data_IF_487321601555
#
_entry.id   IF_487321601555
#
_cell.length_a   1.000
_cell.length_b   1.000
_cell.length_c   1.000
_cell.angle_alpha   90.00
_cell.angle_beta   90.00
_cell.angle_gamma   90.00
#
_symmetry.space_group_name_H-M   'P 1'
#
loop_
_entity.id
_entity.type
_entity.pdbx_description
1 polymer ?
#
# COMPACT_ATOMS: atom_id res chain seq x y z
N UNK A 1 -0.01 28.32 -29.90
CA UNK A 1 -0.69 29.09 -29.11
C UNK A 1 -0.09 30.78 -29.34
N UNK A 2 -0.90 31.79 -29.62
CA UNK A 2 -0.63 33.14 -29.17
C UNK A 2 -0.22 33.70 -27.86
N UNK A 3 0.47 34.67 -27.95
CA UNK A 3 1.62 34.95 -26.40
C UNK A 3 0.26 35.87 -25.61
N UNK A 4 -0.77 36.03 -25.91
CA UNK A 4 -1.55 36.65 -25.48
C UNK A 4 -2.78 35.68 -24.48
N UNK A 5 -2.85 34.75 -24.73
CA UNK A 5 -2.97 33.26 -24.93
C UNK A 5 -2.71 32.78 -23.73
N UNK A 6 -1.51 32.72 -23.81
CA UNK A 6 -0.16 32.27 -22.84
C UNK A 6 -0.30 32.93 -21.61
N UNK A 7 -0.15 34.34 -21.53
CA UNK A 7 -0.51 35.45 -20.54
C UNK A 7 -1.71 35.27 -19.62
N UNK A 8 -2.73 34.85 -20.55
CA UNK A 8 -4.45 35.59 -19.98
C UNK A 8 -4.72 33.55 -19.53
N UNK A 9 -4.12 32.59 -19.47
CA UNK A 9 -3.91 31.84 -18.59
C UNK A 9 -2.92 31.12 -17.57
N UNK A 10 -2.14 32.29 -17.36
CA UNK A 10 -1.46 32.10 -16.53
C UNK A 10 -0.29 31.21 -16.20
N UNK A 11 0.05 30.64 -17.22
CA UNK A 11 1.53 29.96 -17.68
C UNK A 11 2.54 30.46 -17.00
N UNK A 12 3.00 29.55 -16.36
CA UNK A 12 4.19 29.67 -15.40
C UNK A 12 5.28 28.83 -15.88
N UNK A 13 6.44 28.86 -16.20
CA UNK A 13 7.32 28.11 -16.66
C UNK A 13 8.88 28.02 -15.51
N UNK A 14 9.08 26.58 -15.96
CA UNK A 14 10.30 26.25 -14.80
C UNK A 14 11.38 25.64 -15.46
N UNK A 15 12.60 25.79 -15.26
CA UNK A 15 13.73 24.92 -15.83
C UNK A 15 13.98 23.93 -14.83
N UNK A 16 14.81 22.76 -15.87
CA UNK A 16 14.87 21.45 -15.43
C UNK A 16 16.20 21.32 -14.58
N UNK A 17 16.14 21.47 -13.70
CA UNK A 17 17.75 21.54 -12.95
C UNK A 17 18.45 20.05 -12.77
N UNK A 18 19.30 20.07 -12.32
CA UNK A 18 20.28 19.18 -12.27
C UNK A 18 21.33 19.44 -10.47
N UNK A 19 20.49 18.88 -9.03
CA UNK A 19 20.72 19.45 -8.16
C UNK A 19 20.36 18.05 -7.07
N UNK A 20 20.80 18.47 -5.65
CA UNK A 20 20.67 17.32 -4.86
C UNK A 20 18.93 17.53 -4.42
N UNK A 21 18.64 16.13 -4.80
CA UNK A 21 17.68 15.55 -4.54
C UNK A 21 17.20 15.55 -3.09
N UNK A 22 16.01 16.67 -2.73
CA UNK A 22 15.39 16.59 -1.02
C UNK A 22 14.93 15.43 -0.77
N UNK A 23 15.24 14.30 -0.19
CA UNK A 23 14.89 13.17 0.23
C UNK A 23 14.13 13.38 1.74
N UNK A 24 13.29 14.21 2.03
CA UNK A 24 12.61 14.27 2.47
C UNK A 24 10.94 13.98 2.76
N UNK A 25 11.26 12.89 3.94
CA UNK A 25 10.41 12.09 3.89
C UNK A 25 9.00 12.22 5.16
N UNK A 26 8.21 12.97 4.44
CA UNK A 26 6.89 13.29 6.08
C UNK A 26 5.83 11.72 5.96
N UNK A 27 5.68 11.23 6.91
CA UNK A 27 4.82 10.15 7.58
C UNK A 27 4.34 10.29 9.12
N UNK A 28 3.21 9.76 9.46
CA UNK A 28 2.17 9.54 10.41
C UNK A 28 3.11 8.36 11.51
N UNK A 29 3.12 8.33 12.43
CA UNK A 29 3.50 7.65 13.73
C UNK A 29 2.96 7.09 14.74
N UNK A 30 3.21 6.67 15.69
CA UNK A 30 2.77 6.45 17.02
C UNK A 30 4.02 6.54 17.84
N UNK A 31 3.63 6.97 19.20
CA UNK A 31 4.70 6.92 20.39
C UNK A 31 3.82 5.62 21.24
N UNK A 32 5.41 4.96 21.33
CA UNK A 32 5.15 4.04 22.19
C UNK A 32 6.62 3.76 23.14
N UNK A 33 6.44 2.75 24.12
CA UNK A 33 7.05 2.35 25.04
C UNK A 33 8.01 2.21 24.55
N UNK A 34 9.69 2.34 25.18
CA UNK A 34 10.95 1.46 25.11
C UNK A 34 10.49 0.06 25.42
N UNK A 35 10.38 -0.71 24.49
CA UNK A 35 10.46 -1.89 24.45
C UNK A 35 11.94 -2.52 25.49
N UNK A 36 12.76 -2.24 25.02
CA UNK A 36 14.07 -2.43 25.80
C UNK A 36 14.08 -2.14 27.00
N UNK A 37 13.27 -1.45 27.72
CA UNK A 37 13.22 -0.83 29.13
C UNK A 37 11.62 -1.24 30.41
N UNK A 38 11.10 -2.15 29.01
CA UNK A 38 9.65 -2.53 29.25
C UNK A 38 9.69 -4.07 29.94
N UNK A 39 9.97 -4.07 31.59
CA UNK A 39 9.81 -5.38 32.52
C UNK A 39 8.17 -6.06 32.22
N UNK A 40 8.11 -6.99 31.92
CA UNK A 40 6.65 -7.77 32.17
C UNK A 40 7.12 -8.45 33.83
N UNK A 41 5.87 -8.72 34.28
CA UNK A 41 5.95 -9.17 35.84
C UNK A 41 5.06 -10.12 35.67
N UNK A 42 5.02 -11.54 35.70
CA UNK A 42 4.49 -13.12 35.67
C UNK A 42 4.47 -13.23 36.88
N UNK A 43 3.83 -14.47 37.60
CA UNK A 43 3.24 -15.52 38.50
C UNK A 43 4.60 -16.06 38.45
N UNK A 44 5.50 -16.79 39.13
CA UNK A 44 6.26 -17.99 39.51
C UNK A 44 5.88 -19.09 39.94
N UNK A 45 4.28 -19.01 40.48
CA UNK A 45 3.39 -20.10 41.13
C UNK A 45 2.49 -19.61 40.85
N UNK A 46 1.18 -20.82 40.88
CA UNK A 46 -0.06 -20.48 41.35
C UNK A 46 -0.97 -20.02 42.33
N UNK A 47 -1.37 -19.06 42.53
CA UNK A 47 -2.23 -18.80 43.53
C UNK A 47 -3.21 -17.31 43.44
N UNK A 48 -3.81 -16.92 44.63
CA UNK A 48 -4.60 -16.07 44.64
C UNK A 48 -3.92 -14.64 44.95
N UNK A 49 -5.01 -13.68 44.44
CA UNK A 49 -4.16 -12.37 44.50
C UNK A 49 -5.05 -11.59 45.41
N UNK A 50 -4.45 -11.49 46.67
CA UNK A 50 -5.18 -11.05 48.28
C UNK A 50 -5.24 -9.96 48.26
N UNK A 51 -4.19 -8.63 48.01
CA UNK A 51 -4.47 -7.12 47.90
C UNK A 51 -3.49 -6.84 46.77
N UNK A 52 -3.99 -6.06 45.63
CA UNK A 52 -3.46 -5.01 44.61
C UNK A 52 -2.86 -3.88 45.04
N UNK A 53 -2.08 -3.29 45.01
CA UNK A 53 -1.44 -2.28 45.61
C UNK A 53 -1.59 -1.14 43.98
N UNK A 54 -0.81 -1.35 43.56
CA UNK A 54 -1.01 -1.11 42.09
C UNK A 54 -2.53 -0.89 41.55
N UNK A 55 -3.45 -0.15 41.44
CA UNK A 55 -4.81 0.31 41.31
C UNK A 55 -4.87 0.37 39.90
N UNK A 56 -3.98 1.16 39.08
CA UNK A 56 -4.46 1.78 38.32
C UNK A 56 -3.69 1.55 36.90
N UNK A 57 -3.46 1.41 35.29
CA UNK A 57 -2.76 1.83 34.66
C UNK A 57 -2.12 3.28 34.37
N UNK A 58 -1.04 3.12 33.93
CA UNK A 58 -1.02 4.83 34.24
C UNK A 58 -0.31 5.32 35.62
N UNK A 59 -0.32 4.61 36.74
CA UNK A 59 0.13 4.85 38.21
C UNK A 59 1.91 4.84 37.63
N UNK A 60 2.23 5.55 38.49
CA UNK A 60 3.97 5.63 38.34
C UNK A 60 4.32 4.54 39.81
N UNK A 61 5.29 3.99 39.70
CA UNK A 61 5.83 3.21 40.32
C UNK A 61 7.21 3.55 41.07
N UNK A 62 8.21 3.15 42.25
CA UNK A 62 9.21 3.33 42.41
C UNK A 62 10.12 1.72 42.62
N UNK A 63 10.71 1.34 42.22
CA UNK A 63 11.52 0.19 42.44
C UNK A 63 11.53 0.12 44.21
N UNK A 64 11.08 -1.46 44.41
CA UNK A 64 10.67 -1.61 45.78
C UNK A 64 9.25 -1.92 46.23
N UNK A 65 8.30 -1.11 45.56
CA UNK A 65 7.08 -0.36 45.80
C UNK A 65 6.34 -1.82 45.73
N UNK A 66 5.86 -2.01 46.95
CA UNK A 66 4.58 -3.34 46.79
C UNK A 66 3.64 -2.76 45.29
N UNK A 67 3.75 -3.91 45.17
CA UNK A 67 2.86 -4.07 43.79
C UNK A 67 1.59 -4.75 43.96
N UNK A 68 1.61 -6.41 44.34
CA UNK A 68 0.46 -7.68 44.90
C UNK A 68 1.14 -8.36 45.90
N UNK A 69 -0.30 -8.78 46.83
CA UNK A 69 0.13 -10.18 47.98
C UNK A 69 -0.37 -11.18 47.00
N UNK A 70 0.24 -12.21 47.20
CA UNK A 70 0.07 -13.18 46.55
C UNK A 70 -0.19 -14.51 47.64
N UNK A 71 -0.84 -15.30 47.82
CA UNK A 71 -1.68 -16.38 48.43
C UNK A 71 -0.76 -17.43 47.63
N UNK A 72 -0.26 -18.42 47.86
CA UNK A 72 0.07 -19.41 46.89
C UNK A 72 0.40 -20.89 48.16
N UNK A 73 -0.20 -22.09 48.19
CA UNK A 73 0.33 -22.92 48.64
C UNK A 73 0.98 -23.46 48.48
N UNK A 74 1.82 -23.56 46.91
CA UNK A 74 3.21 -23.57 46.97
C UNK A 74 4.42 -22.82 47.90
N UNK A 75 3.98 -21.42 48.14
CA UNK A 75 5.37 -20.51 48.38
C UNK A 75 4.83 -21.01 50.19
N UNK A 76 3.58 -21.54 50.65
CA UNK A 76 3.35 -21.69 51.95
C UNK A 76 4.43 -23.03 52.24
N UNK A 77 4.38 -23.89 51.76
CA UNK A 77 4.66 -25.45 51.60
C UNK A 77 6.58 -25.19 51.51
N UNK A 78 6.89 -23.93 50.87
CA UNK A 78 8.58 -24.04 50.31
C UNK A 78 9.37 -23.23 52.32
N UNK A 79 7.98 -22.45 52.74
CA UNK A 79 8.11 -21.34 54.02
C UNK A 79 8.61 -23.05 55.12
N UNK A 80 7.14 -23.52 55.26
CA UNK A 80 7.47 -24.56 56.38
C UNK A 80 8.71 -25.46 55.96
N UNK A 81 8.86 -26.07 54.54
CA UNK A 81 10.11 -26.70 54.63
C UNK A 81 11.57 -25.79 54.98
N UNK A 82 11.78 -24.85 55.00
CA UNK A 82 12.50 -24.39 55.43
C UNK A 82 13.00 -24.26 57.10
N UNK A 83 11.21 -24.25 57.88
CA UNK A 83 11.40 -23.81 59.27
C UNK A 83 11.68 -25.49 59.70
N UNK A 84 11.22 -26.39 59.33
CA UNK A 84 11.34 -28.03 59.31
C UNK A 84 13.07 -28.41 59.42
N UNK A 85 13.45 -27.70 58.19
CA UNK A 85 14.82 -27.75 58.17
C UNK A 85 15.93 -27.13 59.33
N UNK A 86 15.39 -25.80 59.45
CA UNK A 86 15.79 -24.63 60.76
C UNK A 86 16.25 -25.82 61.98
N UNK A 87 14.84 -26.44 62.14
CA UNK A 87 14.29 -27.24 63.64
C UNK A 87 15.03 -27.89 63.94
N UNK A 88 15.50 -28.90 62.40
CA UNK A 88 16.35 -29.87 62.73
C UNK A 88 18.24 -29.58 62.91
N UNK A 89 18.79 -28.52 62.51
CA UNK A 89 19.42 -28.12 62.47
C UNK A 89 20.80 -28.57 61.07
N UNK A 90 20.17 -29.19 59.89
CA UNK A 90 20.38 -29.79 58.74
C UNK A 90 20.91 -28.52 58.12
N UNK A 91 22.05 -28.34 58.08
CA UNK A 91 22.50 -27.30 57.03
C UNK A 91 22.35 -27.24 55.75
N UNK A 92 22.58 -28.35 55.22
CA UNK A 92 22.53 -28.63 53.62
C UNK A 92 20.80 -29.01 53.36
N UNK A 93 20.00 -29.04 54.31
CA UNK A 93 18.47 -28.85 54.16
C UNK A 93 17.79 -27.19 54.07
N UNK A 94 18.55 -26.88 54.80
CA UNK A 94 18.37 -25.30 55.39
C UNK A 94 18.87 -24.67 53.80
N UNK A 95 20.10 -25.01 53.41
CA UNK A 95 20.23 -24.41 52.00
C UNK A 95 19.65 -24.85 50.65
N UNK A 96 19.20 -25.78 51.07
CA UNK A 96 18.34 -26.46 49.69
C UNK A 96 16.92 -25.57 49.64
N UNK A 97 16.65 -26.00 50.76
CA UNK A 97 15.07 -24.59 51.26
C UNK A 97 15.54 -23.37 50.82
N UNK A 98 16.59 -22.71 51.34
CA UNK A 98 16.71 -20.99 50.92
C UNK A 98 16.54 -20.67 49.14
N UNK A 99 17.48 -21.75 49.03
CA UNK A 99 17.54 -21.80 47.33
C UNK A 99 16.31 -22.34 46.58
N UNK A 100 15.41 -23.25 46.90
CA UNK A 100 13.68 -23.24 46.49
C UNK A 100 13.14 -21.60 46.65
N UNK A 101 13.19 -21.01 47.46
CA UNK A 101 12.61 -20.14 47.97
C UNK A 101 13.46 -19.24 46.92
N UNK A 102 14.40 -18.96 46.87
CA UNK A 102 14.53 -17.99 45.73
C UNK A 102 14.28 -18.29 44.53
N UNK A 103 14.17 -19.73 44.21
CA UNK A 103 14.08 -19.94 42.89
C UNK A 103 12.33 -19.31 42.47
N UNK A 104 11.93 -19.77 43.77
CA UNK A 104 10.28 -19.07 43.67
C UNK A 104 10.44 -17.65 43.43
N UNK A 105 11.41 -16.48 43.75
CA UNK A 105 11.24 -15.69 44.00
C UNK A 105 10.44 -14.90 44.80
N UNK A 106 10.94 -15.38 45.87
CA UNK A 106 10.90 -15.34 47.35
C UNK A 106 11.54 -14.04 47.74
N UNK A 107 10.75 -12.42 47.43
CA UNK A 107 11.96 -11.53 48.35
C UNK A 107 13.26 -11.75 49.30
N UNK A 108 14.13 -11.45 50.08
CA UNK A 108 15.03 -11.89 50.40
C UNK A 108 14.59 -11.19 52.08
N UNK A 109 14.17 -10.39 51.75
CA UNK A 109 13.11 -9.59 53.43
C UNK A 109 12.27 -10.46 53.60
N UNK A 110 11.52 -11.08 52.93
CA UNK A 110 10.25 -11.72 53.23
C UNK A 110 10.95 -13.10 53.92
N UNK A 111 12.25 -14.01 53.19
CA UNK A 111 13.09 -15.11 53.64
C UNK A 111 13.61 -14.60 55.11
N UNK A 112 14.17 -13.35 55.50
CA UNK A 112 14.58 -12.83 56.80
C UNK A 112 13.76 -12.72 57.68
N UNK A 113 12.95 -12.03 57.24
CA UNK A 113 11.61 -12.41 58.21
C UNK A 113 11.03 -13.82 58.40
N UNK A 114 10.73 -14.38 57.81
CA UNK A 114 10.05 -15.51 57.99
C UNK A 114 11.56 -16.61 59.34
N UNK A 115 13.14 -16.47 59.06
CA UNK A 115 14.23 -16.80 59.85
C UNK A 115 13.90 -16.11 61.47
N UNK A 116 13.12 -15.02 61.00
CA UNK A 116 13.67 -14.46 62.63
C UNK A 116 12.21 -14.28 63.24
N UNK A 117 11.30 -14.31 62.72
CA UNK A 117 9.60 -14.90 63.26
C UNK A 117 9.52 -15.86 63.60
N UNK A 118 9.68 -16.78 62.84
CA UNK A 118 9.57 -18.43 62.69
C UNK A 118 8.41 -18.77 62.38
N UNK A 119 7.46 -17.96 61.67
CA UNK A 119 6.43 -17.66 61.24
C UNK A 119 5.95 -17.67 59.74
N UNK A 120 5.58 -18.65 59.56
CA UNK A 120 5.09 -18.94 57.76
C UNK A 120 4.06 -17.45 57.46
N UNK A 121 4.50 -17.09 56.07
CA UNK A 121 3.65 -16.33 55.81
C UNK A 121 2.08 -16.89 54.90
N UNK A 122 1.08 -16.16 55.28
CA UNK A 122 0.13 -16.81 53.82
C UNK A 122 0.68 -16.18 52.74
N UNK A 123 0.37 -14.67 52.78
CA UNK A 123 0.67 -13.85 51.58
C UNK A 123 2.02 -13.54 51.54
N UNK A 124 2.96 -13.80 50.25
CA UNK A 124 3.96 -12.74 50.15
C UNK A 124 3.80 -11.83 49.22
N UNK A 125 4.18 -10.63 49.57
CA UNK A 125 4.02 -9.32 49.10
C UNK A 125 5.71 -9.36 47.70
N UNK A 126 4.77 -8.98 46.68
CA UNK A 126 5.77 -8.84 45.10
C UNK A 126 6.44 -7.36 45.25
N UNK A 127 6.91 -7.01 44.32
CA UNK A 127 7.75 -5.31 44.68
C UNK A 127 7.93 -5.27 43.35
N UNK A 128 7.88 -3.99 42.70
CA UNK A 128 8.60 -3.53 41.62
C UNK A 128 9.99 -3.81 41.03
N UNK A 129 10.28 -4.63 40.40
CA UNK A 129 11.87 -4.68 40.10
C UNK A 129 12.55 -3.53 39.64
N UNK A 130 11.76 -2.26 38.98
CA UNK A 130 12.44 -1.29 38.53
C UNK A 130 11.13 0.32 38.78
N UNK A 131 11.89 1.41 38.76
CA UNK A 131 10.87 2.40 38.61
C UNK A 131 10.43 2.85 37.11
N UNK A 132 8.84 3.08 37.22
CA UNK A 132 8.83 3.32 36.00
C UNK A 132 7.14 3.88 36.29
N UNK A 133 6.38 3.65 35.13
CA UNK A 133 4.70 3.71 34.78
C UNK A 133 4.43 2.10 34.33
N UNK A 134 2.97 2.01 35.10
CA UNK A 134 2.35 0.58 35.18
C UNK A 134 1.62 0.53 34.23
N UNK A 135 1.88 -0.18 33.22
CA UNK A 135 1.38 -0.84 32.03
C UNK A 135 0.56 -2.13 31.92
N UNK A 136 -0.26 -2.35 30.71
CA UNK A 136 -1.05 -3.42 30.70
C UNK A 136 -1.48 -4.50 32.02
N UNK A 137 -2.19 -3.79 32.90
CA UNK A 137 -2.70 -3.97 34.31
C UNK A 137 -3.69 -5.04 34.09
N UNK A 138 -3.51 -6.46 33.72
CA UNK A 138 -4.18 -7.57 33.26
C UNK A 138 -5.24 -8.52 34.94
N UNK A 139 -4.87 -8.06 35.59
CA UNK A 139 -4.62 -8.55 37.33
C UNK A 139 -5.90 -7.69 38.14
N UNK A 140 -6.66 -8.07 38.86
CA UNK A 140 -7.33 -7.66 40.02
C UNK A 140 -7.31 -8.32 41.22
N UNK A 141 -7.64 -7.79 42.51
CA UNK A 141 -7.72 -8.38 43.63
C UNK A 141 -8.91 -9.24 43.54
N UNK A 142 -8.45 -10.94 44.17
CA UNK A 142 -9.61 -11.97 44.47
C UNK A 142 -9.24 -12.84 43.16
N UNK A 143 -8.38 -12.21 42.08
CA UNK A 143 -8.16 -13.04 40.90
C UNK A 143 -7.19 -14.61 41.40
N UNK A 144 -7.62 -15.55 40.13
CA UNK A 144 -6.51 -16.96 40.52
C UNK A 144 -5.49 -16.65 39.09
N UNK A 145 -4.37 -16.66 39.36
CA UNK A 145 -3.04 -16.76 38.28
C UNK A 145 -2.46 -17.41 38.39
N UNK A 146 -1.89 -17.68 37.26
CA UNK A 146 -0.65 -19.28 37.31
C UNK A 146 0.66 -18.70 36.09
N UNK A 147 1.15 -19.27 36.38
CA UNK A 147 2.87 -19.12 35.42
C UNK A 147 2.36 -19.21 34.26
N UNK A 148 3.13 -18.20 33.25
CA UNK A 148 2.72 -17.72 32.09
C UNK A 148 1.42 -16.60 31.94
N UNK A 149 0.55 -16.25 32.43
CA UNK A 149 -0.08 -15.20 32.74
C UNK A 149 0.87 -13.88 32.88
N UNK A 150 0.61 -12.74 31.92
CA UNK A 150 0.96 -11.21 32.19
C UNK A 150 -0.04 -10.86 33.17
N UNK A 151 0.54 -10.24 34.44
CA UNK A 151 -0.11 -9.68 35.50
C UNK A 151 -0.03 -8.35 35.00
N UNK A 152 1.54 -7.72 34.92
CA UNK A 152 1.65 -6.60 34.35
C UNK A 152 2.48 -6.04 34.14
N UNK A 153 2.88 -4.77 33.21
CA UNK A 153 4.75 -4.12 32.63
C UNK A 153 4.48 -2.95 34.09
N UNK A 154 5.68 -3.09 33.47
CA UNK A 154 6.50 -1.75 34.09
C UNK A 154 7.36 -1.03 33.03
N UNK A 155 6.70 0.33 32.51
CA UNK A 155 7.64 0.59 31.42
C UNK A 155 8.30 1.90 32.22
N UNK A 156 9.61 2.40 31.85
CA UNK A 156 10.16 3.31 31.86
C UNK A 156 9.59 4.54 30.79
N UNK A 157 9.35 5.94 30.82
CA UNK A 157 8.73 7.13 29.94
C UNK A 157 10.27 7.96 29.81
N UNK A 158 11.32 7.77 30.02
CA UNK A 158 12.44 8.63 29.80
C UNK A 158 12.82 8.76 28.63
N UNK A 159 12.79 7.70 27.83
CA UNK A 159 12.86 7.85 26.81
C UNK A 159 11.69 6.85 25.91
N UNK A 160 11.10 7.62 24.48
CA UNK A 160 10.06 6.52 23.94
C UNK A 160 10.42 6.58 22.50
N UNK A 161 9.98 5.80 22.02
CA UNK A 161 9.75 5.42 20.59
C UNK A 161 8.82 6.20 20.02
N UNK A 162 8.39 6.66 18.59
CA UNK A 162 7.27 7.20 17.52
C UNK A 162 8.18 5.77 16.69
N UNK A 163 6.93 5.09 16.21
CA UNK A 163 7.11 3.96 15.35
C UNK A 163 5.98 4.94 13.91
N UNK A 164 7.34 5.32 13.14
CA UNK A 164 6.81 5.84 11.29
C UNK A 164 6.27 4.57 10.78
N UNK A 165 5.37 5.23 10.16
CA UNK A 165 4.83 4.46 8.83
C UNK A 165 5.18 5.07 7.84
N UNK A 166 6.36 3.80 6.49
CA UNK A 166 6.65 4.97 5.19
C UNK A 166 5.66 4.03 4.34
N UNK A 167 5.52 5.11 3.35
CA UNK A 167 5.44 3.92 1.94
C UNK A 167 6.54 3.28 1.73
N UNK A 168 5.94 1.87 1.18
CA UNK A 168 7.21 1.16 0.32
C UNK A 168 7.96 2.03 -0.71
N UNK A 169 7.65 2.49 -1.59
CA UNK A 169 8.39 3.57 -2.53
C UNK A 169 9.31 4.36 -1.64
N UNK A 170 8.92 4.75 -0.69
CA UNK A 170 9.89 6.04 -0.30
C UNK A 170 10.90 5.53 0.64
N UNK A 171 10.32 4.02 1.08
CA UNK A 171 11.44 2.91 2.49
C UNK A 171 13.00 3.24 1.92
N UNK A 172 12.62 2.98 0.41
CA UNK A 172 14.53 3.23 -0.21
C UNK A 172 15.18 4.84 -0.29
N UNK A 173 14.33 5.69 0.24
CA UNK A 173 14.88 6.91 1.31
C UNK A 173 15.53 6.83 1.77
N UNK A 174 15.39 6.44 3.12
CA UNK A 174 15.72 6.39 4.53
C UNK A 174 16.69 5.39 4.58
N UNK A 175 17.40 6.04 5.77
CA UNK A 175 18.68 5.16 6.24
C UNK A 175 18.55 4.81 7.98
N UNK A 176 19.33 3.98 8.21
CA UNK A 176 19.62 4.46 9.73
C UNK A 176 20.42 5.51 10.39
N UNK A 177 20.31 6.31 11.10
CA UNK A 177 21.22 7.75 11.40
C UNK A 177 20.12 8.78 10.64
N UNK A 178 18.97 8.74 10.10
CA UNK A 178 18.84 9.77 9.26
C UNK A 178 18.00 10.64 10.36
N UNK A 179 18.22 12.03 10.51
CA UNK A 179 18.06 13.37 11.63
C UNK A 179 16.04 12.65 11.01
N UNK A 180 15.39 13.37 12.84
CA UNK A 180 13.70 13.13 12.79
C UNK A 180 13.62 14.09 13.13
N UNK A 181 12.45 14.87 13.07
CA UNK A 181 11.77 15.86 13.53
C UNK A 181 9.99 15.20 13.82
N UNK A 182 9.83 15.07 14.74
CA UNK A 182 8.61 14.64 15.20
C UNK A 182 7.63 16.44 15.90
N UNK A 183 6.18 16.25 15.30
CA UNK A 183 5.13 16.84 15.87
C UNK A 183 4.09 16.65 16.21
N UNK A 184 3.44 16.67 17.18
CA UNK A 184 2.23 16.36 17.99
C UNK A 184 1.18 17.38 17.40
N UNK A 185 -0.05 16.89 16.68
CA UNK A 185 -1.11 18.12 16.24
C UNK A 185 -2.03 18.51 17.63
N UNK A 186 -1.75 18.33 18.86
CA UNK A 186 -1.89 18.81 19.70
C UNK A 186 -0.89 19.99 20.71
N UNK A 187 0.38 19.34 20.43
CA UNK A 187 1.19 20.53 20.71
C UNK A 187 1.67 21.38 19.52
N UNK A 188 1.45 22.00 18.47
CA UNK A 188 2.27 22.18 17.46
C UNK A 188 3.55 23.02 17.71
N UNK A 189 3.40 24.28 18.45
CA UNK A 189 4.01 24.56 19.21
C UNK A 189 5.86 23.90 19.20
N UNK A 190 5.27 22.45 20.20
CA UNK A 190 7.06 21.64 20.31
C UNK A 190 7.06 21.16 19.14
N UNK A 191 8.26 20.72 18.86
CA UNK A 191 9.25 19.90 18.45
C UNK A 191 10.13 18.60 19.06
N UNK A 192 10.02 17.47 18.83
CA UNK A 192 11.68 16.65 18.95
C UNK A 192 12.15 16.44 17.92
N UNK A 193 13.03 16.41 18.68
CA UNK A 193 14.34 15.93 17.51
C UNK A 193 15.03 14.03 17.59
N UNK A 194 15.24 13.82 16.73
CA UNK A 194 15.50 12.07 16.98
C UNK A 194 16.52 12.07 16.00
N UNK A 195 16.68 10.93 15.98
CA UNK A 195 17.36 9.75 14.83
C UNK A 195 16.54 8.12 14.42
N UNK A 196 16.86 8.07 13.34
CA UNK A 196 16.48 6.71 12.71
C UNK A 196 17.31 5.81 13.76
N UNK A 197 16.86 5.06 14.29
CA UNK A 197 17.44 3.99 15.25
C UNK A 197 17.21 2.55 14.45
N UNK A 198 15.83 2.65 13.95
CA UNK A 198 16.02 0.96 13.54
C UNK A 198 14.75 1.17 12.26
N UNK A 199 15.07 0.31 11.13
CA UNK A 199 14.07 0.07 10.05
C UNK A 199 13.78 -1.60 10.05
N UNK A 200 12.02 -1.59 10.39
CA UNK A 200 11.73 -2.96 10.59
C UNK A 200 12.16 -3.79 8.83
N UNK A 201 12.56 -4.91 8.65
CA UNK A 201 13.08 -5.73 8.20
C UNK A 201 11.70 -6.27 7.09
N UNK A 202 10.88 -6.20 7.67
CA UNK A 202 9.24 -6.32 6.93
C UNK A 202 8.15 -5.14 6.96
N UNK A 203 7.71 -5.70 5.50
CA UNK A 203 6.77 -4.68 5.13
C UNK A 203 5.08 -5.02 5.74
N UNK A 204 4.37 -3.92 6.31
CA UNK A 204 2.78 -4.73 6.59
C UNK A 204 2.17 -4.65 5.59
N UNK A 205 1.91 -5.44 4.96
CA UNK A 205 0.92 -6.06 3.87
C UNK A 205 -0.53 -5.26 3.84
N UNK A 206 -1.47 -5.01 4.73
CA UNK A 206 -2.25 -4.15 4.74
C UNK A 206 -2.10 -2.92 4.31
N UNK A 207 -1.36 -2.02 5.10
CA UNK A 207 -1.16 -0.77 4.53
C UNK A 207 0.14 -0.49 3.39
N UNK A 208 1.01 -1.36 2.92
CA UNK A 208 2.08 -1.50 1.89
C UNK A 208 3.11 -0.04 2.63
N UNK A 209 3.24 -0.33 4.25
CA UNK A 209 4.21 0.42 5.17
C UNK A 209 5.61 -0.03 5.24
N UNK A 210 6.95 0.38 5.42
CA UNK A 210 7.85 -0.02 5.81
C UNK A 210 7.58 0.90 7.03
N UNK A 211 7.79 0.06 8.63
CA UNK A 211 7.73 0.69 10.16
C UNK A 211 9.50 0.91 10.35
N UNK A 212 9.61 2.48 11.16
CA UNK A 212 10.69 3.34 10.82
C UNK A 212 10.42 3.51 12.83
N UNK A 213 11.53 2.73 13.93
CA UNK A 213 11.83 3.14 14.57
C UNK A 213 12.59 4.85 14.98
N UNK A 214 12.29 5.61 15.38
CA UNK A 214 12.75 7.07 16.25
C UNK A 214 12.94 6.82 17.67
N UNK A 215 13.99 7.35 17.86
CA UNK A 215 13.71 7.49 19.71
C UNK A 215 14.17 8.85 20.04
N UNK A 216 13.14 9.14 21.06
CA UNK A 216 13.20 10.71 21.32
C UNK A 216 13.29 10.55 23.25
N UNK A 217 14.32 11.62 23.56
CA UNK A 217 14.14 11.96 24.69
C UNK A 217 13.03 12.55 25.41
N UNK A 218 12.40 12.57 26.57
CA UNK A 218 11.19 12.72 26.87
C UNK A 218 11.20 13.18 28.66
N UNK A 219 12.29 13.67 28.89
CA UNK A 219 12.77 14.24 29.94
C UNK A 219 11.73 14.95 31.12
N UNK A 220 10.43 16.11 29.76
CA UNK A 220 9.38 16.47 30.90
C UNK A 220 7.77 15.65 30.75
N UNK A 221 8.49 14.23 30.22
CA UNK A 221 7.20 13.16 30.42
C UNK A 221 6.12 13.96 29.22
N UNK A 222 6.25 14.64 28.69
CA UNK A 222 5.22 15.19 27.72
C UNK A 222 4.57 14.41 26.75
N UNK A 223 5.46 13.19 26.32
CA UNK A 223 5.39 12.19 25.20
C UNK A 223 4.79 11.19 26.39
N UNK A 224 3.42 10.76 25.70
CA UNK A 224 3.10 9.52 26.15
C UNK A 224 2.65 8.65 25.26
N UNK A 225 3.25 7.05 25.77
CA UNK A 225 2.78 5.98 24.81
C UNK A 225 1.00 6.29 24.30
N UNK A 226 0.70 6.15 22.66
CA UNK A 226 -0.63 5.69 22.15
C UNK A 226 -0.68 7.07 21.39
N UNK A 227 0.19 8.10 21.95
CA UNK A 227 0.09 9.31 21.10
C UNK A 227 0.22 9.04 19.65
N UNK A 228 -0.46 10.15 18.71
CA UNK A 228 -0.23 9.52 17.01
C UNK A 228 0.64 11.12 16.77
N UNK A 229 1.81 10.98 16.29
CA UNK A 229 2.74 11.96 15.75
C UNK A 229 2.89 11.72 14.41
N UNK A 230 3.30 13.07 14.11
CA UNK A 230 3.54 13.46 12.53
C UNK A 230 5.13 13.37 12.56
N UNK A 231 5.77 12.70 11.90
CA UNK A 231 7.52 12.99 11.48
C UNK A 231 7.62 13.21 10.03
N UNK A 232 9.00 13.84 10.37
CA UNK A 232 9.83 14.00 8.96
C UNK A 232 11.09 13.83 9.02
N UNK A 233 11.55 12.61 8.27
CA UNK A 233 12.45 12.04 8.21
C UNK A 233 13.59 12.82 6.96
N UNK A 234 14.57 13.31 7.86
CA UNK A 234 15.64 14.22 6.56
C UNK A 234 16.61 13.28 6.28
N UNK A 235 16.25 12.23 4.78
CA UNK A 235 17.40 11.21 4.29
C UNK A 235 19.03 12.41 4.45
N UNK A 236 19.99 11.90 5.06
CA UNK A 236 20.95 12.30 4.97
C UNK A 236 21.86 12.26 3.40
N UNK A 237 20.77 11.12 2.64
CA UNK A 237 21.69 10.69 0.96
C UNK A 237 21.42 12.01 0.36
N UNK A 238 22.59 12.23 -0.32
CA UNK A 238 23.04 13.46 -1.25
C UNK A 238 23.02 12.89 -2.58
N UNK A 239 21.83 12.79 -3.38
CA UNK A 239 21.77 12.05 -4.75
C UNK A 239 21.61 13.29 -5.52
N UNK A 240 22.72 13.94 -6.40
CA UNK A 240 22.16 14.12 -7.71
C UNK A 240 21.49 13.90 -8.58
N UNK A 241 20.42 14.48 -9.09
CA UNK A 241 18.99 13.77 -10.18
C UNK A 241 18.79 15.32 -11.04
N UNK A 242 18.39 14.95 -11.57
CA UNK A 242 17.95 15.65 -12.94
C UNK A 242 16.60 15.59 -12.66
N UNK A 243 15.71 16.95 -12.06
CA UNK A 243 14.61 17.13 -11.25
C UNK A 243 14.12 18.15 -11.68
N UNK A 244 12.53 17.80 -11.56
CA UNK A 244 11.53 18.92 -11.97
C UNK A 244 10.44 19.02 -11.09
N UNK A 245 9.83 20.49 -10.94
CA UNK A 245 8.67 20.08 -10.05
C UNK A 245 7.53 19.74 -9.90
N UNK A 246 7.04 18.74 -9.35
CA UNK A 246 5.84 17.93 -9.08
C UNK A 246 4.99 18.44 -9.82
N UNK A 247 4.26 19.68 -10.02
CA UNK A 247 3.63 19.95 -10.52
C UNK A 247 3.43 19.93 -11.83
N UNK A 248 4.35 20.22 -12.39
CA UNK A 248 4.69 20.13 -13.99
C UNK A 248 4.72 18.33 -14.72
N UNK A 249 4.93 17.54 -13.83
CA UNK A 249 4.13 16.50 -13.92
C UNK A 249 2.91 15.90 -14.18
N UNK A 250 2.91 15.08 -15.20
CA UNK A 250 1.58 14.91 -15.77
C UNK A 250 1.65 13.34 -15.80
N UNK A 251 0.30 12.55 -15.04
CA UNK A 251 0.67 11.42 -15.15
C UNK A 251 -0.97 11.17 -15.63
N UNK A 252 -1.07 10.42 -16.54
CA UNK A 252 -2.11 9.39 -16.86
C UNK A 252 -1.78 8.19 -16.83
N UNK A 253 -2.93 7.12 -16.71
CA UNK A 253 -2.58 5.24 -15.95
C UNK A 253 -1.59 4.68 -16.66
N UNK A 254 -1.17 4.81 -17.64
CA UNK A 254 -0.25 4.58 -18.32
C UNK A 254 1.63 4.92 -18.62
N UNK A 255 1.12 6.49 -19.01
CA UNK A 255 2.30 7.05 -19.33
C UNK A 255 2.66 8.69 -18.28
N UNK A 256 3.55 9.18 -18.37
CA UNK A 256 4.06 9.79 -17.50
C UNK A 256 4.50 11.27 -18.56
N UNK A 257 4.21 12.63 -18.27
CA UNK A 257 4.36 13.46 -19.27
C UNK A 257 5.03 14.51 -18.91
N UNK A 258 5.08 15.51 -19.64
CA UNK A 258 5.73 17.00 -19.51
C UNK A 258 5.79 17.62 -20.41
N UNK A 259 5.32 19.09 -20.34
CA UNK A 259 4.85 19.69 -21.38
C UNK A 259 6.55 20.73 -21.42
N UNK A 260 7.17 21.07 -22.34
CA UNK A 260 8.28 21.41 -22.90
C UNK A 260 7.36 22.97 -23.52
N UNK A 261 8.22 24.23 -23.06
CA UNK A 261 8.16 25.66 -23.67
C UNK A 261 9.50 25.43 -24.72
N UNK A 262 8.95 25.89 -26.05
CA UNK A 262 10.69 25.48 -26.82
C UNK A 262 10.35 27.22 -27.05
N UNK A 263 10.02 28.21 -26.73
CA UNK A 263 9.68 29.81 -27.20
C UNK A 263 8.61 30.19 -28.26
N UNK A 264 8.75 30.90 -28.34
CA UNK A 264 7.43 31.87 -29.04
C UNK A 264 6.08 31.55 -28.84
N UNK A 265 5.66 30.05 -28.01
CA UNK A 265 4.18 29.90 -27.68
C UNK A 265 4.28 29.08 -28.28
N UNK A 266 5.00 28.10 -28.85
CA UNK A 266 5.35 26.68 -29.13
C UNK A 266 5.65 25.97 -27.78
N UNK A 267 4.35 24.89 -27.73
CA UNK A 267 4.48 23.59 -26.41
C UNK A 267 4.82 22.45 -27.14
N UNK A 268 5.30 21.47 -26.45
CA UNK A 268 5.31 20.62 -26.86
C UNK A 268 5.58 19.26 -25.28
N UNK A 269 4.42 18.17 -26.21
CA UNK A 269 3.99 16.99 -24.59
C UNK A 269 5.27 16.31 -24.80
N UNK A 270 6.02 15.63 -24.29
CA UNK A 270 7.11 14.63 -24.28
C UNK A 270 7.11 13.63 -22.87
N UNK A 271 7.11 12.53 -23.14
CA UNK A 271 7.05 11.18 -22.39
C UNK A 271 8.24 11.30 -21.75
N UNK A 272 8.45 11.23 -20.56
CA UNK A 272 9.19 10.74 -19.26
C UNK A 272 9.54 9.71 -18.89
N UNK A 273 10.70 9.05 -18.16
CA UNK A 273 10.77 8.16 -17.21
C UNK A 273 11.05 8.63 -15.97
N UNK A 274 10.22 8.19 -14.70
CA UNK A 274 10.13 8.76 -13.64
C UNK A 274 11.09 7.86 -12.73
N UNK A 275 11.34 8.64 -12.21
CA UNK A 275 12.11 8.18 -10.84
C UNK A 275 12.00 8.25 -9.30
N UNK A 276 12.79 8.64 -8.62
CA UNK A 276 12.06 8.69 -6.88
C UNK A 276 11.00 10.25 -7.20
N UNK A 277 10.04 9.96 -6.03
CA UNK A 277 9.25 11.09 -6.32
C UNK A 277 9.83 12.12 -4.69
N UNK A 278 10.30 13.04 -4.45
CA UNK A 278 9.97 14.11 -3.37
C UNK A 278 8.78 14.55 -3.15
N UNK A 279 8.78 15.53 -2.08
CA UNK A 279 7.76 16.42 -1.75
C UNK A 279 7.27 17.13 -2.67
N UNK A 280 8.44 18.13 -3.12
CA UNK A 280 8.10 19.38 -4.38
C UNK A 280 8.71 18.82 -5.49
N UNK A 281 9.84 18.40 -5.62
CA UNK A 281 10.16 17.76 -6.71
C UNK A 281 10.47 16.19 -6.96
N UNK A 282 10.45 16.09 -8.54
CA UNK A 282 10.68 14.40 -8.91
C UNK A 282 11.90 14.23 -9.27
N UNK A 283 12.19 13.15 -9.83
CA UNK A 283 13.23 12.97 -10.18
C UNK A 283 13.10 12.41 -11.79
N UNK A 284 13.67 12.87 -12.90
CA UNK A 284 13.10 12.44 -14.32
C UNK A 284 14.61 11.43 -14.81
N UNK A 285 14.42 10.34 -14.82
CA UNK A 285 15.51 9.51 -15.58
C UNK A 285 15.86 9.27 -16.88
N UNK A 286 14.60 9.82 -17.45
CA UNK A 286 15.08 10.19 -19.09
C UNK A 286 13.76 10.77 -19.83
N UNK A 287 14.19 11.48 -21.41
CA UNK A 287 13.30 12.01 -21.88
C UNK A 287 13.59 13.98 -21.57
N UNK A 288 13.86 14.60 -20.67
CA UNK A 288 14.35 15.78 -20.38
C UNK A 288 15.84 16.18 -20.33
N UNK A 289 16.40 16.83 -20.75
CA UNK A 289 18.13 18.03 -20.65
C UNK A 289 17.68 18.67 -19.35
N UNK A 290 18.84 18.74 -19.13
CA UNK A 290 19.32 20.21 -18.04
C UNK A 290 18.96 21.58 -18.59
N UNK A 291 18.99 22.29 -18.41
CA UNK A 291 18.02 23.78 -18.76
C UNK A 291 16.99 24.01 -19.36
N UNK A 292 16.03 22.58 -20.04
CA UNK A 292 15.02 22.37 -20.41
C UNK A 292 14.02 22.98 -19.80
N UNK A 293 13.37 24.34 -20.91
CA UNK A 293 12.03 25.01 -20.27
C UNK A 293 10.92 23.94 -20.00
N UNK A 294 10.27 23.88 -18.98
CA UNK A 294 9.17 23.51 -18.60
C UNK A 294 7.48 23.87 -17.99
N UNK A 295 6.77 23.76 -18.63
CA UNK A 295 5.37 24.23 -18.14
C UNK A 295 4.88 23.77 -16.15
N UNK A 296 5.01 24.65 -15.35
CA UNK A 296 4.00 24.76 -13.75
C UNK A 296 2.96 24.82 -13.91
N UNK A 297 2.24 25.68 -14.88
CA UNK A 297 1.28 26.04 -14.60
C UNK A 297 -0.17 25.94 -15.79
N UNK A 298 -0.86 25.53 -15.97
CA UNK A 298 -2.17 25.20 -17.14
C UNK A 298 -1.08 23.97 -17.98
N UNK A 299 -0.36 22.89 -17.34
CA UNK A 299 0.40 22.53 -18.45
C UNK A 299 -0.80 21.28 -18.82
N UNK A 300 -2.14 21.08 -18.03
CA UNK A 300 -3.02 20.34 -19.06
C UNK A 300 -3.88 20.81 -19.82
N UNK A 301 -3.60 21.79 -19.71
CA UNK A 301 -5.15 22.68 -21.29
C UNK A 301 -3.54 22.85 -22.49
N UNK A 302 -2.60 22.62 -21.84
CA UNK A 302 -1.23 22.82 -22.45
C UNK A 302 -1.54 21.19 -23.33
N UNK A 303 -1.17 20.47 -22.69
CA UNK A 303 -1.31 18.73 -22.94
C UNK A 303 -2.49 18.38 -24.11
N UNK A 304 -3.45 19.21 -23.21
CA UNK A 304 -4.94 18.56 -24.24
C UNK A 304 -4.67 18.99 -25.38
N UNK A 305 -4.21 20.54 -25.96
CA UNK A 305 -4.42 21.13 -26.93
C UNK A 305 -3.25 20.35 -28.08
N UNK A 306 -1.96 19.90 -27.43
CA UNK A 306 -0.97 19.48 -27.85
C UNK A 306 -0.82 17.93 -28.41
N UNK A 307 -1.86 17.29 -27.69
CA UNK A 307 -2.51 15.83 -27.95
C UNK A 307 -2.85 15.71 -29.17
N UNK A 308 -4.06 16.48 -29.27
CA UNK A 308 -5.24 17.07 -30.49
C UNK A 308 -4.69 17.63 -31.86
N UNK A 309 -3.65 18.42 -31.42
CA UNK A 309 -3.04 18.92 -32.77
C UNK A 309 -1.87 17.81 -33.18
N UNK A 310 -1.19 16.85 -32.86
CA UNK A 310 -0.17 16.02 -32.57
C UNK A 310 -1.40 14.96 -33.22
N UNK A 311 -2.52 14.35 -32.69
CA UNK A 311 -3.61 13.76 -33.85
C UNK A 311 -3.83 14.10 -35.42
N UNK A 312 -3.80 15.28 -35.62
CA UNK A 312 -3.94 15.76 -36.80
C UNK A 312 -3.12 16.40 -37.89
N UNK A 313 -1.67 15.82 -36.73
CA UNK A 313 -0.39 15.93 -37.98
C UNK A 313 -0.20 14.69 -38.05
N UNK A 314 -0.74 13.36 -37.15
CA UNK A 314 -0.75 11.99 -37.93
C UNK A 314 -1.91 11.74 -38.74
N UNK A 315 -2.59 12.56 -39.04
CA UNK A 315 -3.92 12.62 -40.60
C UNK A 315 -3.15 13.27 -41.81
N UNK A 316 -2.52 14.22 -41.19
CA UNK A 316 -2.58 15.22 -42.43
C UNK A 316 -0.62 14.72 -42.82
N UNK A 317 0.15 13.86 -42.28
CA UNK A 317 1.65 12.84 -43.11
C UNK A 317 0.60 11.94 -43.64
N UNK A 318 0.02 11.92 -44.25
CA UNK A 318 -0.39 11.01 -45.14
C UNK A 318 0.13 10.88 -46.81
N UNK A 319 0.33 11.95 -46.99
CA UNK A 319 1.17 12.52 -48.10
C UNK A 319 2.66 12.92 -47.73
N UNK A 320 3.52 12.67 -48.71
CA UNK A 320 4.78 13.03 -49.03
C UNK A 320 6.22 12.60 -47.63
N UNK A 321 6.42 11.23 -47.71
CA UNK A 321 7.86 10.84 -48.14
C UNK A 321 7.99 9.53 -48.19
N UNK A 322 8.78 9.42 -49.34
CA UNK A 322 9.38 7.78 -49.88
C UNK A 322 10.71 8.63 -49.46
N UNK A 323 11.50 7.51 -48.50
CA UNK A 323 13.00 7.44 -48.27
C UNK A 323 13.07 6.18 -47.53
N UNK A 324 13.30 5.42 -47.99
CA UNK A 324 13.19 3.81 -47.45
C UNK A 324 13.90 3.42 -46.36
N UNK A 325 13.53 2.33 -45.39
CA UNK A 325 14.62 2.17 -44.93
C UNK A 325 13.91 0.55 -44.84
N UNK A 326 14.78 -0.28 -45.24
CA UNK A 326 14.68 -1.99 -45.82
C UNK A 326 14.86 -2.85 -43.84
N UNK A 327 14.23 -2.01 -42.81
CA UNK A 327 14.32 -3.81 -42.01
C UNK A 327 12.63 -3.59 -41.45
N UNK A 328 11.43 -2.82 -41.54
CA UNK A 328 10.74 -2.99 -40.69
C UNK A 328 9.55 -4.16 -41.14
N UNK A 329 9.44 -5.11 -40.60
CA UNK A 329 8.41 -6.16 -40.90
C UNK A 329 7.02 -5.57 -41.27
N UNK A 330 6.78 -5.47 -42.51
CA UNK A 330 5.03 -5.35 -42.72
C UNK A 330 4.03 -5.97 -41.75
N UNK A 331 3.46 -5.73 -40.64
CA UNK A 331 2.85 -6.22 -40.09
C UNK A 331 1.08 -6.52 -40.26
N UNK A 332 0.74 -5.77 -41.47
CA UNK A 332 -0.22 -5.38 -42.22
C UNK A 332 -0.11 -5.24 -43.45
N UNK A 333 -0.86 -6.35 -44.23
CA UNK A 333 -0.90 -6.09 -45.71
C UNK A 333 -2.52 -5.75 -46.01
N UNK A 334 -2.83 -5.00 -47.18
CA UNK A 334 -4.01 -5.00 -47.81
C UNK A 334 -3.38 -5.67 -49.17
N UNK A 335 -4.51 -7.28 -49.57
CA UNK A 335 -4.35 -7.79 -50.50
C UNK A 335 -5.75 -8.08 -51.46
N UNK A 336 -5.95 -8.40 -52.57
CA UNK A 336 -7.34 -8.63 -53.12
C UNK A 336 -7.36 -10.15 -53.32
N UNK A 337 -8.47 -10.26 -52.40
CA UNK A 337 -8.61 -11.95 -51.70
C UNK A 337 -10.25 -12.14 -52.34
N UNK A 338 -10.45 -13.19 -52.44
CA UNK A 338 -11.93 -13.83 -52.39
C UNK A 338 -12.19 -15.47 -51.61
N UNK A 339 -13.51 -14.29 -50.75
CA UNK A 339 -13.94 -15.59 -49.95
C UNK A 339 -14.60 -17.00 -50.14
N UNK A 340 -13.87 -18.11 -49.81
CA UNK A 340 -14.25 -19.22 -50.23
C UNK A 340 -15.06 -19.58 -49.32
N UNK A 341 -15.14 -19.56 -47.82
CA UNK A 341 -16.22 -20.14 -46.84
C UNK A 341 -15.92 -19.18 -45.67
N UNK A 342 -17.27 -18.84 -45.06
CA UNK A 342 -17.56 -18.16 -43.91
C UNK A 342 -17.68 -19.26 -42.70
N UNK A 343 -17.15 -19.28 -41.82
CA UNK A 343 -17.83 -19.89 -40.17
C UNK A 343 -17.59 -19.17 -39.46
N UNK A 344 -18.79 -18.67 -39.09
CA UNK A 344 -19.28 -17.68 -38.07
C UNK A 344 -19.21 -18.47 -36.62
N UNK A 345 -19.44 -19.77 -36.62
CA UNK A 345 -19.33 -20.46 -35.17
C UNK A 345 -17.93 -20.37 -34.39
N UNK A 346 -17.06 -20.14 -35.44
CA UNK A 346 -15.80 -20.32 -34.98
C UNK A 346 -14.98 -18.89 -34.94
N UNK A 347 -15.72 -18.09 -35.62
CA UNK A 347 -15.13 -16.87 -36.22
C UNK A 347 -13.53 -16.61 -37.18
N UNK A 348 -14.22 -17.52 -38.17
CA UNK A 348 -12.90 -17.63 -38.99
C UNK A 348 -13.33 -17.65 -40.10
N UNK A 349 -12.43 -17.39 -41.34
CA UNK A 349 -12.93 -17.24 -42.83
C UNK A 349 -12.13 -17.73 -43.60
N UNK A 350 -12.20 -18.56 -44.53
CA UNK A 350 -11.48 -19.26 -45.68
C UNK A 350 -11.27 -18.18 -46.81
N UNK A 351 -10.15 -17.46 -47.20
CA UNK A 351 -9.82 -16.42 -48.42
C UNK A 351 -8.84 -16.90 -49.43
N UNK A 352 -9.31 -16.89 -50.56
CA UNK A 352 -8.32 -17.50 -51.76
C UNK A 352 -7.71 -15.69 -51.87
N UNK A 353 -6.25 -15.39 -51.49
CA UNK A 353 -5.86 -14.27 -51.75
C UNK A 353 -4.41 -14.37 -52.81
N UNK A 354 -4.74 -13.00 -53.39
CA UNK A 354 -3.17 -12.77 -54.57
C UNK A 354 -2.32 -12.78 -53.65
N UNK A 355 -0.57 -12.82 -54.42
CA UNK A 355 0.79 -13.15 -53.65
C UNK A 355 0.89 -11.66 -53.07
N UNK A 356 1.60 -12.22 -51.58
CA UNK A 356 1.52 -10.92 -50.47
C UNK A 356 3.11 -10.82 -50.97
N UNK A 357 3.54 -9.62 -51.67
CA UNK A 357 4.92 -9.60 -51.90
C UNK A 357 5.66 -9.14 -50.46
N UNK A 358 5.12 -8.60 -49.87
CA UNK A 358 5.84 -8.02 -48.36
C UNK A 358 5.72 -8.83 -47.32
N UNK A 359 5.41 -10.18 -47.66
CA UNK A 359 5.33 -11.50 -46.72
C UNK A 359 6.26 -12.58 -47.68
N UNK A 360 6.58 -12.68 -48.93
CA UNK A 360 7.21 -13.12 -49.89
C UNK A 360 5.75 -14.69 -49.81
N UNK A 361 4.76 -14.39 -49.64
CA UNK A 361 3.65 -15.35 -50.05
C UNK A 361 2.75 -15.52 -51.69
N UNK A 362 3.19 -16.87 -52.19
CA UNK A 362 2.25 -17.06 -53.30
C UNK A 362 0.55 -16.80 -53.30
N UNK A 363 0.15 -16.91 -54.04
CA UNK A 363 -1.33 -16.99 -54.25
C UNK A 363 -1.63 -18.24 -53.82
N UNK A 364 -2.68 -18.32 -52.78
CA UNK A 364 -3.21 -19.75 -51.79
C UNK A 364 -4.39 -19.09 -51.06
N UNK A 365 -4.95 -20.44 -51.14
CA UNK A 365 -6.68 -20.32 -49.89
C UNK A 365 -6.07 -20.64 -48.73
N UNK A 366 -6.83 -20.44 -47.35
CA UNK A 366 -6.41 -20.24 -45.98
C UNK A 366 -7.51 -20.15 -45.13
N UNK A 367 -7.14 -20.62 -44.16
CA UNK A 367 -8.22 -19.89 -42.91
C UNK A 367 -7.75 -19.03 -41.66
N UNK A 368 -8.27 -17.23 -41.92
CA UNK A 368 -7.79 -16.41 -41.25
C UNK A 368 -8.61 -16.21 -40.44
N UNK A 369 -8.50 -15.65 -38.62
CA UNK A 369 -9.17 -15.52 -38.11
C UNK A 369 -9.99 -14.35 -37.58
N UNK A 370 -10.94 -14.05 -38.18
CA UNK A 370 -11.84 -12.46 -38.25
C UNK A 370 -11.52 -11.69 -37.03
N UNK A 371 -11.27 -10.57 -37.22
CA UNK A 371 -11.58 -9.26 -35.73
C UNK A 371 -12.55 -8.84 -35.56
N UNK A 372 -12.73 -8.48 -34.10
CA UNK A 372 -13.90 -7.88 -33.80
C UNK A 372 -14.16 -6.62 -34.76
N UNK A 373 -12.93 -6.30 -35.10
CA UNK A 373 -13.30 -4.67 -36.55
C UNK A 373 -14.37 -5.30 -37.69
N UNK A 374 -14.47 -6.78 -37.60
CA UNK A 374 -14.86 -7.02 -38.94
C UNK A 374 -16.13 -7.63 -38.93
N UNK A 375 -17.35 -7.24 -39.19
CA UNK A 375 -18.68 -8.12 -39.39
C UNK A 375 -18.93 -8.75 -40.06
N UNK A 376 -18.61 -10.52 -39.59
CA UNK A 376 -18.83 -11.60 -40.44
C UNK A 376 -20.31 -12.17 -40.77
N UNK A 377 -21.17 -11.15 -40.54
CA UNK A 377 -22.68 -10.78 -41.08
C UNK A 377 -22.71 -10.16 -42.28
N UNK A 378 -21.55 -9.32 -42.81
CA UNK A 378 -21.58 -9.05 -44.29
C UNK A 378 -21.30 -9.58 -45.45
N UNK A 379 -19.91 -10.50 -45.41
CA UNK A 379 -19.53 -11.46 -45.64
C UNK A 379 -19.93 -12.98 -46.33
N UNK A 380 -19.99 -13.08 -47.41
CA UNK A 380 -20.43 -14.09 -48.33
C UNK A 380 -19.77 -14.58 -49.08
N UNK A 381 -19.77 -16.21 -49.02
CA UNK A 381 -19.00 -16.67 -49.59
C UNK A 381 -19.43 -16.74 -51.58
N UNK A 382 -17.73 -16.54 -51.89
CA UNK A 382 -18.01 -16.27 -53.75
C UNK A 382 -17.90 -15.12 -53.99
N UNK A 383 -17.51 -13.48 -52.58
CA UNK A 383 -17.60 -11.97 -52.77
C UNK A 383 -15.61 -12.23 -53.22
N UNK A 384 -15.72 -11.27 -53.95
CA UNK A 384 -14.08 -10.46 -54.15
C UNK A 384 -13.89 -9.40 -52.97
N UNK A 385 -13.05 -9.09 -52.50
CA UNK A 385 -13.33 -8.11 -51.78
C UNK A 385 -11.57 -8.03 -51.36
N UNK A 386 -11.03 -6.19 -51.45
CA UNK A 386 -9.71 -6.00 -50.59
C UNK A 386 -9.59 -6.38 -49.17
N UNK A 387 -8.83 -7.17 -48.73
CA UNK A 387 -8.96 -7.89 -47.31
C UNK A 387 -7.48 -7.24 -46.84
N UNK A 388 -7.66 -6.77 -45.23
CA UNK A 388 -6.29 -6.01 -44.65
C UNK A 388 -6.17 -7.36 -43.71
N UNK A 389 -4.78 -8.06 -44.00
CA UNK A 389 -4.25 -8.86 -43.23
C UNK A 389 -3.18 -9.04 -42.23
N UNK A 390 -3.57 -9.16 -40.98
CA UNK A 390 -2.44 -8.84 -40.44
C UNK A 390 -1.96 -10.46 -39.58
N UNK A 391 -0.27 -9.85 -39.65
CA UNK A 391 0.41 -11.02 -39.39
C UNK A 391 0.73 -11.25 -37.28
N UNK A 392 -0.20 -11.51 -36.96
CA UNK A 392 -0.09 -11.72 -35.13
C UNK A 392 1.12 -12.54 -34.77
N UNK A 393 1.70 -13.42 -35.22
CA UNK A 393 2.87 -13.98 -34.90
C UNK A 393 3.25 -15.35 -35.85
N UNK A 394 4.43 -15.87 -35.94
CA UNK A 394 4.92 -16.40 -36.93
C UNK A 394 4.13 -17.32 -37.82
N UNK A 395 3.42 -18.46 -38.03
CA UNK A 395 2.40 -18.83 -38.05
C UNK A 395 1.01 -18.14 -38.03
N UNK A 396 0.09 -16.95 -37.46
CA UNK A 396 -1.09 -16.50 -37.12
C UNK A 396 -1.51 -15.26 -38.07
N UNK A 397 -2.41 -15.29 -38.59
CA UNK A 397 -3.28 -14.74 -39.74
C UNK A 397 -4.58 -14.17 -39.14
N UNK A 398 -4.87 -12.87 -39.24
CA UNK A 398 -6.29 -12.13 -39.00
C UNK A 398 -6.66 -11.10 -39.84
N UNK A 399 -7.91 -11.11 -40.15
CA UNK A 399 -8.55 -10.75 -41.03
C UNK A 399 -9.04 -9.22 -39.70
N UNK A 400 -8.37 -8.06 -40.40
CA UNK A 400 -8.52 -7.03 -39.86
C UNK A 400 -9.50 -6.19 -40.06
N UNK A 401 -9.64 -6.16 -41.65
CA UNK A 401 -10.04 -4.70 -42.31
C UNK A 401 -11.13 -5.71 -43.76
N UNK A 402 -11.88 -5.65 -44.15
CA UNK A 402 -12.46 -5.95 -45.34
C UNK A 402 -13.14 -4.55 -46.21
N UNK A 403 -12.51 -4.22 -47.76
CA UNK A 403 -12.94 -3.46 -48.06
C UNK A 403 -13.37 -3.98 -49.78
N UNK A 404 -15.28 -3.99 -50.06
CA UNK A 404 -15.62 -4.38 -51.14
C UNK A 404 -16.34 -3.36 -52.13
N UNK A 405 -15.22 -3.69 -53.41
CA UNK A 405 -15.26 -2.73 -54.18
C UNK A 405 -16.70 -2.82 -54.74
N UNK A 406 -17.65 -1.70 -54.61
CA UNK A 406 -18.93 -1.87 -55.07
C UNK A 406 -19.01 -0.38 -56.09
N UNK A 407 -19.10 -0.71 -57.47
CA UNK A 407 -19.79 -0.16 -58.25
C UNK A 407 -20.76 -0.60 -59.64
N UNK A 408 -21.79 -0.80 -59.10
CA UNK A 408 -22.96 -0.80 -60.45
C UNK A 408 -24.07 -0.21 -60.01
N UNK A 409 -24.31 1.14 -60.48
CA UNK A 409 -25.68 1.50 -60.46
C UNK A 409 -27.22 1.53 -60.53
N UNK A 410 -28.18 1.84 -59.87
CA UNK A 410 -29.06 2.46 -60.22
C UNK A 410 -30.54 3.19 -59.28
N UNK A 411 -30.48 4.05 -59.20
CA UNK A 411 -31.56 4.83 -58.85
C UNK A 411 -32.38 4.51 -57.68
N UNK A 412 -32.96 6.01 -56.98
CA UNK A 412 -33.55 6.40 -55.88
C UNK A 412 -35.18 6.44 -55.82
N UNK A 413 -35.32 5.92 -54.46
CA UNK A 413 -36.85 6.49 -53.74
C UNK A 413 -37.54 5.85 -53.52
N UNK A 414 -38.35 4.93 -52.45
CA UNK A 414 -39.79 5.32 -51.99
C UNK A 414 -39.37 5.26 -50.22
N UNK A 415 -39.90 6.67 -49.79
CA UNK A 415 -40.17 6.69 -48.32
C UNK A 415 -41.93 6.35 -47.77
N UNK A 416 -41.62 5.50 -47.05
CA UNK A 416 -43.51 5.28 -46.68
C UNK A 416 -43.12 4.61 -45.14
N UNK A 417 -42.56 4.58 -44.20
CA UNK A 417 -42.99 4.37 -42.53
C UNK A 417 -44.23 4.26 -42.59
N UNK A 418 -44.97 3.82 -42.06
CA UNK A 418 -46.24 4.02 -40.84
C UNK A 418 -46.17 3.11 -39.75
N UNK A 419 -46.22 3.69 -38.42
CA UNK A 419 -46.17 3.61 -37.06
C UNK A 419 -47.54 2.27 -36.54
N UNK A 420 -47.12 2.12 -35.52
CA UNK A 420 -48.61 1.84 -34.37
C UNK A 420 -48.23 0.61 -34.22
N UNK A 421 -48.12 -0.06 -32.56
CA UNK A 421 -48.46 0.30 -31.73
C UNK A 421 -49.42 -0.84 -31.21
N UNK A 422 -49.55 -1.28 -29.95
CA UNK A 422 -50.57 -1.25 -29.13
C UNK A 422 -50.39 -2.07 -28.21
N UNK A 423 -50.61 -1.51 -26.51
CA UNK A 423 -50.80 -2.01 -25.20
C UNK A 423 -52.28 -2.10 -25.11
N UNK A 424 -52.82 -3.06 -24.91
CA UNK A 424 -53.41 -2.56 -23.66
C UNK A 424 -54.98 -3.47 -23.15
N UNK A 425 -55.60 -3.99 -21.84
CA UNK A 425 -56.71 -4.20 -21.88
C UNK A 425 -57.22 -5.32 -22.33
N UNK A 426 -57.93 -6.46 -21.26
CA UNK A 426 -58.45 -6.84 -20.32
C UNK A 426 -59.42 -7.93 -19.61
N UNK A 427 -59.53 -8.17 -18.55
CA UNK A 427 -60.28 -9.44 -17.27
C UNK A 427 -60.23 -10.34 -18.11
N UNK A 428 -59.95 -11.75 -17.24
CA UNK A 428 -60.61 -12.61 -17.03
C UNK A 428 -60.96 -13.30 -15.68
N UNK A 429 -61.97 -13.42 -15.05
CA UNK A 429 -62.40 -14.06 -13.62
C UNK A 429 -61.74 -15.39 -13.04
N UNK A 430 -61.27 -15.20 -11.99
CA UNK A 430 -62.12 -16.82 -10.79
C UNK A 430 -61.16 -17.89 -10.91
N UNK A 431 -60.93 -17.90 -9.58
CA UNK A 431 -61.16 -19.03 -8.33
C UNK A 431 -60.32 -20.65 -8.40
N UNK A 432 -60.62 -20.29 -7.14
CA UNK A 432 -60.37 -21.84 -6.17
C UNK A 432 -59.03 -22.19 -5.93
N UNK A 433 -58.89 -22.22 -4.08
CA UNK A 433 -58.12 -23.15 -2.98
C UNK A 433 -57.11 -23.92 -3.63
N UNK A 434 -55.99 -24.47 -2.64
CA UNK A 434 -56.20 -24.22 -1.16
C UNK A 434 -54.94 -24.90 -0.53
N UNK A 435 -54.68 -24.84 0.80
CA UNK A 435 -53.87 -25.09 1.69
C UNK A 435 -52.25 -25.50 0.93
N UNK A 436 -51.09 -25.74 2.28
CA UNK A 436 -50.85 -25.38 3.46
C UNK A 436 -49.44 -24.75 3.39
N UNK A 437 -48.97 -24.80 4.55
CA UNK A 437 -49.28 -24.36 6.15
C UNK A 437 -47.99 -24.43 6.73
N UNK A 438 -47.77 -24.05 8.09
CA UNK A 438 -46.18 -23.98 8.74
C UNK A 438 -45.04 -22.98 8.73
N UNK A 439 -44.72 -21.76 8.93
CA UNK A 439 -44.76 -21.87 10.74
C UNK A 439 -42.81 -22.46 10.83
N UNK A 440 -42.17 -21.32 11.44
CA UNK A 440 -41.86 -21.18 12.69
C UNK A 440 -40.41 -19.68 12.47
N UNK A 441 -40.70 -19.14 12.92
CA UNK A 441 -39.97 -18.78 14.48
C UNK A 441 -38.60 -17.82 14.66
N UNK A 442 -38.79 -16.82 14.81
CA UNK A 442 -38.39 -15.84 15.85
C UNK A 442 -36.63 -15.62 16.12
N UNK A 443 -36.12 -14.51 16.42
CA UNK A 443 -35.24 -13.71 16.75
C UNK A 443 -33.61 -14.32 17.46
N UNK A 444 -32.57 -13.74 17.18
CA UNK A 444 -32.25 -12.16 17.67
C UNK A 444 -31.27 -11.37 16.71
#
# INVERSE_FOLDING_TARGET
ISPDVVNNFGVKTGVVEKDTFDATVRTVGYVQYDEDKLVHIHPRVEGWIEKLFAKSEGDPVTQGQPLYSLYSPTLVNAQEELLLAMNRGNQRLISAALERLRALQVPNEAIQKLRDSRQVSQAIILRAPQSGVLDNLQVREGMFVQPGMSMMSIGVLDHVWAVGEVFERQAALIAEGDEVRMTLDYLPEREWTGVVDYIYPSIDSETRTARVRVRFANDDLALKPGMFSQLTIMSNTTLEALQIPREALIRTGSQSRVVLALGDGKFKSIEVDVGRVGWETVEILSGLEEGDRIVTSAQFLLDSESSRTSDFRRMDHSDSAEEADENSLVETVWVPARIEDVMPDHGMVTLSHAPIAAWNWPAMSMDFQVADTVSLEQLKDGMDIHAELERIAEDKFALRGVHVDDDKTKAPSDEGMDHGETSNAERGQQDVMSHQGHATGESK
#
